data_IF_113834771014
#
_entry.id   IF_113834771014
#
_cell.length_a   1.000
_cell.length_b   1.000
_cell.length_c   1.000
_cell.angle_alpha   90.00
_cell.angle_beta   90.00
_cell.angle_gamma   90.00
#
_symmetry.space_group_name_H-M   'P 1'
#
loop_
_entity.id
_entity.type
_entity.pdbx_description
1 polymer ?
#
# COMPACT_ATOMS: atom_id res chain seq x y z
N UNK A 1 22.42 69.77 39.05
CA UNK A 1 20.91 69.45 39.54
C UNK A 1 20.41 70.45 38.19
N UNK A 2 18.66 69.92 37.69
CA UNK A 2 18.43 69.36 36.08
C UNK A 2 17.36 70.42 35.50
N UNK A 3 16.99 70.02 34.89
CA UNK A 3 16.12 68.53 34.03
C UNK A 3 15.70 68.60 32.23
N UNK A 4 15.76 67.12 32.12
CA UNK A 4 14.32 66.56 31.57
C UNK A 4 14.11 66.56 29.84
N UNK A 5 14.57 65.59 28.96
CA UNK A 5 13.31 65.03 28.15
C UNK A 5 13.83 63.72 27.19
N UNK A 6 13.16 62.80 27.16
CA UNK A 6 12.85 61.49 26.44
C UNK A 6 12.62 61.62 24.74
N UNK A 7 13.33 60.81 24.01
CA UNK A 7 12.86 60.85 22.30
C UNK A 7 13.59 59.12 21.94
N UNK A 8 12.95 58.12 22.28
CA UNK A 8 12.81 56.87 21.48
C UNK A 8 13.24 57.39 19.92
N UNK A 9 14.27 56.39 19.37
CA UNK A 9 13.79 56.29 18.09
C UNK A 9 14.64 54.65 17.61
N UNK A 10 13.84 53.85 17.34
CA UNK A 10 13.97 52.36 17.25
C UNK A 10 14.06 52.41 15.83
N UNK A 11 14.91 51.33 15.41
CA UNK A 11 15.33 50.85 13.81
C UNK A 11 14.60 49.40 13.48
N UNK A 12 14.56 49.32 12.39
CA UNK A 12 13.29 49.13 10.93
C UNK A 12 14.08 47.28 11.18
N UNK A 13 12.47 46.74 11.12
CA UNK A 13 12.79 45.30 11.47
C UNK A 13 13.36 44.62 9.78
N UNK A 14 14.14 44.22 9.89
CA UNK A 14 15.03 43.65 8.55
C UNK A 14 14.33 42.24 8.32
N UNK A 15 13.40 42.15 7.50
CA UNK A 15 12.50 41.27 7.12
C UNK A 15 14.05 40.38 6.10
N UNK A 16 14.33 39.44 6.35
CA UNK A 16 15.11 37.90 5.32
C UNK A 16 14.33 36.90 5.34
N UNK A 17 13.73 37.12 4.39
CA UNK A 17 12.91 35.85 3.63
C UNK A 17 12.85 34.26 3.89
N UNK A 18 11.79 34.12 4.47
CA UNK A 18 11.16 32.58 4.30
C UNK A 18 11.96 32.11 2.85
N UNK A 19 13.10 31.46 2.74
CA UNK A 19 12.98 30.61 1.98
C UNK A 19 12.16 29.29 1.79
N UNK A 20 11.06 29.07 1.69
CA UNK A 20 10.20 28.05 1.62
C UNK A 20 10.50 27.00 0.48
N UNK A 21 10.71 26.18 0.91
CA UNK A 21 11.44 24.88 0.62
C UNK A 21 9.89 23.77 0.48
N UNK A 22 8.90 24.61 -0.09
CA UNK A 22 7.83 24.07 -1.10
C UNK A 22 8.05 22.45 -2.17
N UNK A 23 8.86 21.66 -1.71
CA UNK A 23 9.27 20.43 -2.27
C UNK A 23 8.46 19.08 -1.19
N UNK A 24 8.03 19.56 -0.24
CA UNK A 24 8.13 18.43 0.57
C UNK A 24 6.84 18.37 1.32
N UNK A 25 5.33 18.33 0.78
CA UNK A 25 4.15 18.99 0.84
C UNK A 25 3.38 18.05 0.03
N UNK A 26 3.93 18.30 -1.25
CA UNK A 26 3.40 17.53 -2.30
C UNK A 26 3.43 16.31 -2.11
N UNK A 27 4.87 15.22 -1.96
CA UNK A 27 4.94 14.12 -1.66
C UNK A 27 4.17 13.48 -0.80
N UNK A 28 4.22 14.25 0.78
CA UNK A 28 3.60 13.30 1.65
C UNK A 28 2.06 13.13 1.29
N UNK A 29 1.14 14.75 1.04
CA UNK A 29 -0.23 14.52 0.38
C UNK A 29 -0.39 13.21 -0.85
N UNK A 30 0.36 13.04 -1.68
CA UNK A 30 0.15 11.77 -2.75
C UNK A 30 0.33 10.19 -1.53
N UNK A 31 1.29 10.52 -0.74
CA UNK A 31 1.46 9.29 -0.43
C UNK A 31 0.05 8.97 0.57
N UNK A 32 -0.28 9.79 1.47
CA UNK A 32 -1.83 9.87 2.36
C UNK A 32 -3.07 9.21 0.88
N UNK A 33 -3.03 10.37 0.25
CA UNK A 33 -4.27 9.63 -0.49
C UNK A 33 -3.97 8.48 -1.50
N UNK A 34 -2.94 8.36 -1.94
CA UNK A 34 -2.32 6.66 -2.16
C UNK A 34 -3.09 5.59 -1.17
N UNK A 35 -2.74 6.09 0.28
CA UNK A 35 -2.95 4.77 1.43
C UNK A 35 -4.42 4.69 1.25
N UNK A 36 -5.28 6.06 1.30
CA UNK A 36 -6.84 6.05 1.61
C UNK A 36 -7.47 5.11 0.17
N UNK A 37 -6.96 5.29 -1.28
CA UNK A 37 -7.62 4.31 -2.35
C UNK A 37 -7.09 2.99 -1.60
N UNK A 38 -6.02 2.68 -1.81
CA UNK A 38 -6.24 1.11 -1.15
C UNK A 38 -6.76 0.41 -0.09
N UNK A 39 -7.34 1.11 0.70
CA UNK A 39 -7.61 1.01 2.35
C UNK A 39 -9.34 1.02 1.70
N UNK A 40 -9.50 1.52 0.57
CA UNK A 40 -11.21 1.95 -0.25
C UNK A 40 -11.04 0.76 -0.83
N UNK A 41 -10.03 0.14 -1.47
CA UNK A 41 -10.09 -1.03 -2.35
C UNK A 41 -10.16 -2.70 -1.26
N UNK A 42 -9.47 -2.44 -0.52
CA UNK A 42 -9.58 -3.28 0.89
C UNK A 42 -11.30 -3.65 1.39
N UNK A 43 -11.59 -2.34 1.36
CA UNK A 43 -12.68 -2.60 1.96
C UNK A 43 -14.29 -2.92 1.01
N UNK A 44 -13.75 -3.24 -0.31
CA UNK A 44 -14.49 -3.67 -1.47
C UNK A 44 -14.85 -5.07 -1.20
N UNK A 45 -13.72 -5.65 -1.11
CA UNK A 45 -13.81 -7.13 -0.55
C UNK A 45 -13.76 -7.70 0.67
N UNK A 46 -13.67 -6.75 1.59
CA UNK A 46 -13.45 -7.11 2.97
C UNK A 46 -14.86 -7.51 3.72
N UNK A 47 -14.53 -8.68 4.71
CA UNK A 47 -16.06 -9.02 5.31
C UNK A 47 -15.76 -7.85 6.52
N UNK A 48 -16.97 -7.29 6.60
CA UNK A 48 -17.10 -6.27 7.76
C UNK A 48 -17.11 -7.22 9.06
N UNK A 49 -17.35 -8.16 9.44
CA UNK A 49 -17.29 -9.33 10.83
C UNK A 49 -15.85 -9.31 11.11
N UNK A 50 -15.47 -9.79 10.18
CA UNK A 50 -14.25 -10.66 9.97
C UNK A 50 -12.97 -9.66 9.74
N UNK A 51 -12.99 -8.35 9.66
CA UNK A 51 -11.94 -7.65 9.25
C UNK A 51 -10.85 -7.79 8.40
N UNK A 52 -11.28 -8.81 7.47
CA UNK A 52 -10.40 -9.68 6.63
C UNK A 52 -10.49 -9.53 5.17
N UNK A 53 -10.43 -9.49 3.91
CA UNK A 53 -11.02 -10.19 2.61
C UNK A 53 -10.65 -12.06 3.12
N UNK A 54 -12.11 -12.66 2.97
CA UNK A 54 -12.31 -14.37 3.17
C UNK A 54 -12.32 -14.68 1.70
N UNK A 55 -12.50 -16.25 1.89
CA UNK A 55 -12.34 -16.92 0.85
C UNK A 55 -13.16 -16.33 -0.43
N UNK A 56 -14.86 -15.73 0.02
CA UNK A 56 -15.95 -15.05 -0.53
C UNK A 56 -15.52 -13.48 -1.60
N UNK A 57 -14.73 -12.64 -0.48
CA UNK A 57 -13.60 -11.68 -1.03
C UNK A 57 -12.81 -12.05 -1.78
N UNK A 58 -11.92 -13.03 -1.98
CA UNK A 58 -11.29 -13.08 -2.86
C UNK A 58 -11.85 -14.15 -4.11
N UNK A 59 -12.85 -14.21 -4.75
CA UNK A 59 -13.97 -14.68 -5.47
C UNK A 59 -14.11 -13.80 -5.86
N UNK A 60 -14.78 -12.53 -5.26
CA UNK A 60 -15.47 -11.12 -5.88
C UNK A 60 -14.04 -10.23 -6.37
N UNK A 61 -13.04 -10.59 -5.87
CA UNK A 61 -11.79 -9.87 -6.53
C UNK A 61 -11.62 -10.83 -7.44
N UNK A 62 -11.43 -11.72 -7.96
CA UNK A 62 -11.03 -12.53 -8.75
C UNK A 62 -12.01 -12.35 -9.98
N UNK A 63 -13.05 -12.35 -9.63
CA UNK A 63 -14.11 -11.94 -10.79
C UNK A 63 -14.16 -10.46 -11.30
N UNK A 64 -13.77 -9.38 -10.75
CA UNK A 64 -13.17 -7.76 -10.96
C UNK A 64 -12.09 -7.87 -11.76
N UNK A 65 -11.28 -9.24 -11.21
CA UNK A 65 -10.00 -8.81 -12.33
C UNK A 65 -10.33 -9.82 -13.20
N UNK A 66 -11.22 -11.06 -13.74
CA UNK A 66 -11.60 -11.14 -14.99
C UNK A 66 -10.23 -12.62 -15.12
N UNK A 67 -10.03 -12.95 -13.60
CA UNK A 67 -9.18 -14.58 -13.56
C UNK A 67 -10.07 -15.72 -12.59
N UNK A 68 -9.76 -16.72 -12.80
CA UNK A 68 -10.30 -17.35 -12.10
C UNK A 68 -9.69 -17.68 -10.39
N UNK A 69 -10.50 -18.24 -9.42
CA UNK A 69 -9.73 -18.02 -8.52
C UNK A 69 -8.81 -19.15 -7.75
N UNK A 70 -8.73 -20.00 -8.85
CA UNK A 70 -7.62 -21.19 -8.86
C UNK A 70 -6.69 -20.89 -9.94
N UNK A 71 -6.89 -19.53 -10.41
CA UNK A 71 -5.50 -19.29 -11.12
C UNK A 71 -4.05 -18.72 -10.11
N UNK A 72 -2.97 -19.49 -11.20
CA UNK A 72 -1.67 -19.14 -9.72
C UNK A 72 -0.78 -17.78 -9.48
N UNK A 73 -1.77 -17.08 -10.56
CA UNK A 73 -1.63 -15.26 -10.28
C UNK A 73 -1.68 -14.80 -8.97
N UNK A 74 -3.28 -15.34 -8.41
CA UNK A 74 -3.42 -15.28 -7.05
C UNK A 74 -2.61 -15.94 -6.03
N UNK A 75 -1.92 -17.29 -6.31
CA UNK A 75 -0.87 -17.42 -5.36
C UNK A 75 0.37 -16.61 -5.38
N UNK A 76 0.84 -15.98 -6.51
CA UNK A 76 1.61 -15.10 -6.78
C UNK A 76 1.18 -13.75 -5.88
N UNK A 77 0.17 -13.31 -6.53
CA UNK A 77 -0.32 -12.37 -5.34
C UNK A 77 -0.01 -12.38 -4.31
N UNK A 78 -0.88 -13.53 -3.52
CA UNK A 78 -0.59 -13.85 -2.25
C UNK A 78 1.18 -14.18 -1.48
N UNK A 79 1.91 -14.44 -1.92
CA UNK A 79 3.28 -14.33 -1.75
C UNK A 79 3.76 -13.17 -1.91
N UNK A 80 3.41 -12.20 -2.66
CA UNK A 80 3.99 -10.78 -2.53
C UNK A 80 3.03 -10.13 -1.55
N UNK A 81 2.34 -10.06 -1.34
CA UNK A 81 1.53 -9.65 0.06
C UNK A 81 1.93 -10.21 1.41
N UNK A 82 2.22 -11.76 1.07
CA UNK A 82 3.33 -12.52 2.38
C UNK A 82 1.93 -12.89 3.29
N UNK A 83 0.91 -13.01 2.53
CA UNK A 83 -0.32 -13.74 3.44
C UNK A 83 0.27 -15.03 3.86
N UNK A 84 -0.13 -14.98 5.13
CA UNK A 84 -0.15 -15.98 6.49
C UNK A 84 -1.06 -17.61 6.38
N UNK A 85 -2.35 -16.74 6.04
CA UNK A 85 -3.27 -17.56 5.74
C UNK A 85 -3.66 -18.25 4.21
N UNK A 86 -4.31 -19.14 3.74
CA UNK A 86 -4.49 -19.51 2.44
C UNK A 86 -5.92 -19.31 2.87
N UNK A 87 -6.53 -18.38 1.37
CA UNK A 87 -7.78 -17.87 1.16
C UNK A 87 -8.02 -16.72 2.24
N UNK A 88 -7.09 -16.40 2.85
CA UNK A 88 -7.31 -14.35 3.56
C UNK A 88 -6.27 -13.51 2.91
N UNK A 89 -6.65 -12.09 3.01
CA UNK A 89 -5.92 -11.49 3.28
C UNK A 89 -6.13 -10.27 4.71
N UNK A 90 -5.13 -9.95 5.15
CA UNK A 90 -5.31 -9.20 6.57
C UNK A 90 -5.34 -7.58 5.94
N UNK A 91 -5.91 -6.82 6.64
CA UNK A 91 -5.65 -5.37 6.06
C UNK A 91 -3.94 -5.03 5.96
N UNK A 92 -3.25 -5.34 6.88
CA UNK A 92 -1.89 -5.11 7.15
C UNK A 92 -1.17 -5.51 5.79
N UNK A 93 -1.23 -7.00 5.40
CA UNK A 93 -0.49 -7.92 4.47
C UNK A 93 -1.38 -7.06 2.63
N UNK A 94 -2.64 -6.91 2.87
CA UNK A 94 -2.82 -6.37 1.51
C UNK A 94 -2.26 -4.74 1.74
N UNK A 95 -2.08 -4.00 2.71
CA UNK A 95 -1.89 -2.73 2.52
C UNK A 95 -0.34 -2.62 2.07
N UNK A 96 0.62 -3.52 3.09
CA UNK A 96 1.67 -3.49 2.77
C UNK A 96 2.58 -4.05 1.38
N UNK A 97 1.80 -5.01 0.85
CA UNK A 97 1.61 -5.59 0.21
C UNK A 97 1.81 -4.60 -1.63
N UNK A 98 0.32 -4.64 -1.21
CA UNK A 98 0.23 -3.51 -2.39
C UNK A 98 1.17 -2.30 -2.04
N UNK A 99 1.43 -1.33 -1.09
CA UNK A 99 2.46 -0.15 -1.36
C UNK A 99 3.33 -0.94 -2.35
N UNK A 100 3.79 -2.07 -1.51
CA UNK A 100 5.57 -2.24 -2.33
C UNK A 100 5.24 -2.95 -3.81
N UNK A 101 3.70 -3.53 -4.22
CA UNK A 101 3.90 -2.96 -5.80
C UNK A 101 3.53 -2.11 -6.34
N UNK A 102 3.43 -0.67 -5.57
CA UNK A 102 2.34 0.72 -6.30
C UNK A 102 1.75 0.19 -6.51
N UNK A 103 0.70 -0.50 -6.10
CA UNK A 103 -0.91 -0.60 -6.47
C UNK A 103 -1.50 -0.30 -5.83
N UNK A 104 -2.25 0.79 -6.31
CA UNK A 104 -3.45 1.70 -5.83
C UNK A 104 -4.97 1.63 -6.34
N UNK A 105 -5.27 0.43 -6.81
CA UNK A 105 -6.39 -0.12 -7.89
C UNK A 105 -6.57 -1.00 -8.82
N UNK A 106 -7.56 -1.46 -8.67
CA UNK A 106 -8.14 -2.33 -9.75
C UNK A 106 -6.89 -2.97 -10.87
N UNK A 107 -6.89 -1.63 -11.84
CA UNK A 107 -6.09 -1.91 -13.11
C UNK A 107 -5.05 -1.97 -12.77
N UNK A 108 -4.74 -1.45 -12.21
CA UNK A 108 -2.72 -1.39 -11.47
C UNK A 108 -2.57 -3.23 -11.17
N UNK A 109 -3.48 -3.53 -10.35
CA UNK A 109 -3.65 -4.52 -9.38
C UNK A 109 -3.66 -5.72 -11.06
N UNK A 110 -4.37 -5.99 -11.58
CA UNK A 110 -4.35 -7.04 -13.04
C UNK A 110 -3.11 -6.31 -13.22
N UNK A 111 -2.49 -5.60 -13.97
CA UNK A 111 -1.01 -5.19 -14.74
C UNK A 111 -0.11 -6.26 -13.33
N UNK A 112 -0.65 -5.99 -12.32
CA UNK A 112 0.86 -6.53 -11.12
C UNK A 112 0.74 -7.96 -11.66
N UNK A 113 -0.61 -8.14 -11.31
CA UNK A 113 -0.86 -9.83 -11.34
C UNK A 113 0.09 -10.81 -12.94
N UNK A 114 0.13 -9.97 -14.23
CA UNK A 114 0.84 -10.53 -15.22
C UNK A 114 2.41 -9.89 -15.29
N UNK A 115 2.54 -9.04 -14.82
CA UNK A 115 4.19 -8.95 -14.59
C UNK A 115 4.79 -9.70 -13.28
N UNK A 116 3.87 -10.25 -12.59
CA UNK A 116 4.62 -10.88 -11.52
C UNK A 116 4.41 -12.36 -11.88
N UNK A 117 4.10 -13.15 -12.77
CA UNK A 117 4.23 -13.89 -14.04
C UNK A 117 5.83 -14.15 -14.05
N UNK A 118 6.19 -12.99 -14.70
CA UNK A 118 7.55 -12.96 -15.21
C UNK A 118 8.16 -12.74 -14.50
N UNK A 119 8.31 -12.48 -12.72
CA UNK A 119 9.13 -11.88 -11.93
C UNK A 119 9.08 -12.99 -11.60
N UNK A 120 8.42 -14.26 -11.16
CA UNK A 120 8.69 -15.79 -10.86
C UNK A 120 9.39 -16.65 -12.15
N UNK A 121 9.26 -16.21 -12.89
CA UNK A 121 10.49 -16.84 -13.91
C UNK A 121 12.11 -16.99 -13.52
N UNK A 122 12.33 -15.43 -12.73
CA UNK A 122 13.68 -15.78 -12.24
C UNK A 122 13.86 -16.85 -11.26
N UNK A 123 15.22 -17.59 -11.51
CA UNK A 123 15.66 -18.83 -11.12
C UNK A 123 14.94 -18.64 -9.49
N UNK A 124 16.13 -17.02 -8.98
CA UNK A 124 15.71 -17.37 -7.41
C UNK A 124 14.26 -17.03 -6.86
N UNK A 125 13.28 -16.78 -7.67
CA UNK A 125 12.25 -16.26 -7.38
C UNK A 125 11.07 -17.11 -7.27
N UNK A 126 11.46 -17.90 -8.73
CA UNK A 126 10.96 -19.51 -8.26
C UNK A 126 10.78 -20.22 -7.37
N UNK A 127 12.12 -20.39 -6.60
CA UNK A 127 12.66 -21.13 -5.62
C UNK A 127 11.70 -20.46 -3.99
N UNK A 128 12.27 -19.23 -4.17
CA UNK A 128 11.15 -18.15 -3.29
C UNK A 128 9.52 -18.82 -2.76
N UNK A 129 9.18 -18.32 -4.44
CA UNK A 129 7.58 -18.54 -4.39
C UNK A 129 7.51 -19.66 -4.08
N UNK A 130 8.22 -20.58 -4.69
CA UNK A 130 7.50 -22.31 -4.47
C UNK A 130 7.40 -22.68 -3.18
N UNK A 131 9.02 -22.28 -2.31
CA UNK A 131 9.31 -22.54 -1.10
C UNK A 131 7.85 -22.02 -0.27
N UNK A 132 7.65 -20.70 -0.68
CA UNK A 132 6.06 -20.18 0.21
C UNK A 132 5.16 -20.47 -0.44
N UNK A 133 5.09 -21.19 -2.05
CA UNK A 133 3.19 -21.96 -1.83
C UNK A 133 3.23 -22.85 -1.63
N UNK A 134 4.05 -23.60 -1.06
CA UNK A 134 4.14 -25.36 -0.51
C UNK A 134 3.23 -24.79 1.27
N UNK A 135 4.61 -23.98 2.01
CA UNK A 135 4.18 -23.83 3.11
C UNK A 135 2.45 -23.15 2.80
N UNK A 136 2.06 -21.87 2.51
CA UNK A 136 1.04 -21.37 2.40
C UNK A 136 -0.27 -22.30 2.17
N UNK A 137 0.29 -23.71 1.21
CA UNK A 137 -1.22 -24.39 1.01
C UNK A 137 -1.16 -25.28 2.32
N UNK A 138 -0.13 -25.33 3.46
CA UNK A 138 -0.37 -26.06 4.48
C UNK A 138 -1.36 -25.07 5.61
N UNK A 139 -1.93 -23.68 5.10
CA UNK A 139 -2.45 -23.40 6.07
C UNK A 139 -3.93 -23.19 6.13
N UNK A 140 -4.63 -23.52 5.21
CA UNK A 140 -5.78 -23.97 4.39
C UNK A 140 -6.56 -25.34 5.17
N UNK A 141 -5.54 -26.16 5.76
CA UNK A 141 -6.33 -27.35 6.51
C UNK A 141 -6.64 -27.25 7.88
N UNK A 142 -7.86 -26.91 8.36
CA UNK A 142 -8.34 -27.16 9.49
C UNK A 142 -10.05 -27.19 9.69
#
# INVERSE_FOLDING_TARGET
MPPRASKRKSAPPNSSSVTSSDGRSVSSKAKIKGLEKIDRLFNTYANSSLGMIDPEGIEALCSDLGVDYTDVRILMLAWKLKAEKQGYFTQDEWQTGLKALGVDSLSKLKKALSDLEKEVEKPSNYEDFYTYAFRYCLTGSY
#
